data_IF_398716912097
#
_entry.id   IF_398716912097
#
_cell.length_a   1.000
_cell.length_b   1.000
_cell.length_c   1.000
_cell.angle_alpha   90.00
_cell.angle_beta   90.00
_cell.angle_gamma   90.00
#
_symmetry.space_group_name_H-M   'P 1'
#
loop_
_entity.id
_entity.type
_entity.pdbx_description
1 polymer ?
#
# COMPACT_ATOMS: atom_id res chain seq x y z
N UNK A 1 -2.05 -18.97 3.70
CA UNK A 1 -1.65 -18.41 2.96
C UNK A 1 -1.60 -17.24 2.71
N UNK A 2 -1.15 -16.01 2.15
CA UNK A 2 -1.67 -14.70 1.22
C UNK A 2 -1.31 -15.55 -0.31
N UNK A 3 -1.85 -15.54 -1.23
CA UNK A 3 -1.02 -15.94 -2.31
C UNK A 3 -1.04 -14.56 -3.05
N UNK A 4 -0.20 -14.53 -3.46
CA UNK A 4 0.26 -13.45 -3.75
C UNK A 4 0.03 -13.10 -5.54
N UNK A 5 0.12 -14.25 -6.30
CA UNK A 5 -0.05 -14.03 -7.40
C UNK A 5 -1.82 -13.09 -7.45
N UNK A 6 -2.62 -13.86 -6.70
CA UNK A 6 -4.10 -13.44 -6.64
C UNK A 6 -4.36 -12.15 -5.72
N UNK A 7 -3.60 -11.51 -4.77
CA UNK A 7 -3.39 -10.42 -4.35
C UNK A 7 -3.07 -9.23 -5.41
N UNK A 8 -2.07 -9.78 -5.92
CA UNK A 8 -1.26 -9.05 -7.18
C UNK A 8 -2.18 -8.55 -8.53
N UNK A 9 -3.11 -9.82 -8.63
CA UNK A 9 -4.49 -9.65 -10.49
C UNK A 9 -5.49 -8.28 -9.67
N UNK A 10 -5.82 -8.66 -8.30
CA UNK A 10 -6.86 -7.79 -7.43
C UNK A 10 -5.97 -6.25 -7.22
N UNK A 11 -4.47 -6.47 -7.17
CA UNK A 11 -4.17 -4.81 -7.12
C UNK A 11 -4.33 -3.77 -8.97
N UNK A 12 -4.09 -5.38 -9.59
CA UNK A 12 -3.88 -4.86 -11.28
C UNK A 12 -5.18 -4.35 -11.75
N UNK A 13 -6.33 -5.38 -11.27
CA UNK A 13 -7.55 -4.86 -11.63
C UNK A 13 -8.10 -3.63 -11.18
N UNK A 14 -7.71 -3.03 -9.95
CA UNK A 14 -8.63 -1.88 -9.31
C UNK A 14 -7.47 -0.91 -9.94
N UNK A 15 -6.41 -0.91 -9.82
CA UNK A 15 -5.37 0.25 -10.61
C UNK A 15 -6.05 0.05 -12.21
N UNK A 16 -6.43 -0.78 -13.19
CA UNK A 16 -6.57 -0.64 -14.32
C UNK A 16 -8.35 0.27 -14.00
N UNK A 17 -9.34 -0.16 -13.23
CA UNK A 17 -10.38 0.24 -13.38
C UNK A 17 -10.13 1.67 -12.46
N UNK A 18 -8.69 2.23 -12.01
CA UNK A 18 -8.65 3.68 -11.28
C UNK A 18 -7.75 4.74 -12.52
N UNK A 19 -7.24 3.67 -13.68
CA UNK A 19 -6.86 4.25 -14.95
C UNK A 19 -8.52 5.14 -15.74
N UNK A 20 -9.71 4.18 -15.57
CA UNK A 20 -10.66 4.45 -16.40
C UNK A 20 -11.48 5.56 -15.91
N UNK A 21 -11.90 5.70 -14.75
CA UNK A 21 -12.20 7.06 -14.10
C UNK A 21 -11.11 8.36 -14.48
N UNK A 22 -10.18 7.82 -15.25
CA UNK A 22 -9.40 9.23 -15.41
C UNK A 22 -10.05 10.39 -16.64
N UNK A 23 -11.01 9.70 -17.32
CA UNK A 23 -12.12 9.53 -18.75
C UNK A 23 -13.12 10.59 -17.89
N UNK A 24 -13.61 10.18 -16.55
CA UNK A 24 -14.58 10.39 -15.95
C UNK A 24 -14.89 11.38 -15.18
N UNK A 25 -13.83 11.68 -14.52
CA UNK A 25 -13.72 12.97 -13.19
C UNK A 25 -12.52 13.59 -13.21
N UNK A 26 -12.61 14.08 -12.07
CA UNK A 26 -11.50 15.39 -12.33
C UNK A 26 -10.32 15.00 -12.00
N UNK A 27 -9.32 15.33 -12.44
CA UNK A 27 -7.42 14.68 -13.01
C UNK A 27 -6.91 14.90 -11.62
N UNK A 28 -7.36 15.97 -10.61
CA UNK A 28 -6.68 16.43 -9.11
C UNK A 28 -7.03 15.31 -8.76
N UNK A 29 -8.50 14.29 -8.46
CA UNK A 29 -8.73 13.55 -7.61
C UNK A 29 -8.21 12.35 -8.25
N UNK A 30 -8.30 12.08 -9.34
CA UNK A 30 -7.93 10.84 -10.14
C UNK A 30 -6.55 10.71 -9.66
N UNK A 31 -5.58 11.80 -10.08
CA UNK A 31 -3.75 11.74 -9.90
C UNK A 31 -3.66 11.56 -7.88
N UNK A 32 -4.67 12.25 -6.99
CA UNK A 32 -4.79 11.92 -5.55
C UNK A 32 -4.46 10.24 -5.34
N UNK A 33 -5.93 9.34 -6.26
CA UNK A 33 -6.54 8.24 -6.07
C UNK A 33 -4.95 7.45 -6.57
N UNK A 34 -4.63 8.04 -7.76
CA UNK A 34 -3.42 6.59 -8.36
C UNK A 34 -2.23 6.98 -7.02
N UNK A 35 -1.90 8.27 -6.47
CA UNK A 35 -0.98 8.54 -5.57
C UNK A 35 -1.06 7.49 -4.35
N UNK A 36 -1.74 7.49 -3.73
CA UNK A 36 -2.60 7.36 -2.95
C UNK A 36 -2.80 5.30 -2.54
N UNK A 37 -2.94 5.16 -3.77
CA UNK A 37 -3.04 3.73 -4.21
C UNK A 37 -1.82 2.88 -4.28
N UNK A 38 -0.56 3.60 -5.53
CA UNK A 38 0.52 3.04 -5.12
C UNK A 38 1.33 3.17 -3.99
N UNK A 39 1.21 4.35 -3.33
CA UNK A 39 1.86 4.23 -2.30
C UNK A 39 1.21 3.33 -1.22
N UNK A 40 0.24 2.61 -0.96
CA UNK A 40 -0.37 1.73 -0.47
C UNK A 40 -0.05 0.22 -0.65
N UNK A 41 0.19 -0.06 -1.74
CA UNK A 41 0.57 -1.20 -2.87
C UNK A 41 1.68 -1.30 -2.15
N UNK A 42 2.75 -0.14 -2.91
CA UNK A 42 4.42 -0.33 -2.88
C UNK A 42 4.66 -0.76 -0.88
N UNK A 43 3.88 0.18 -0.33
CA UNK A 43 4.07 -0.12 1.54
C UNK A 43 3.51 -1.63 1.61
N UNK A 44 2.22 -2.16 1.34
CA UNK A 44 2.07 -3.45 1.13
C UNK A 44 3.03 -4.95 1.00
N UNK A 45 3.58 -4.35 -0.96
CA UNK A 45 4.78 -5.69 -1.16
C UNK A 45 6.07 -5.19 -0.30
N UNK A 46 6.37 -4.35 0.22
CA UNK A 46 7.61 -3.65 0.82
C UNK A 46 7.65 -3.98 2.30
N UNK A 47 6.35 -4.33 3.02
CA UNK A 47 6.51 -4.79 4.48
C UNK A 47 6.41 -6.18 3.86
N UNK A 48 5.67 -6.97 2.93
CA UNK A 48 5.46 -7.83 3.33
C UNK A 48 6.94 -8.74 2.75
N UNK A 49 7.34 -8.62 1.84
CA UNK A 49 8.86 -9.02 1.34
C UNK A 49 9.81 -8.89 2.40
N UNK A 50 9.83 -7.87 2.59
CA UNK A 50 11.14 -7.53 4.49
C UNK A 50 10.48 -8.25 5.61
N UNK A 51 9.27 -8.92 5.74
CA UNK A 51 8.68 -9.64 7.00
C UNK A 51 8.64 -10.60 6.61
N UNK A 52 8.63 -11.27 5.36
CA UNK A 52 8.94 -12.72 4.65
C UNK A 52 10.78 -12.95 4.86
N UNK A 53 11.44 -12.08 4.43
CA UNK A 53 13.01 -12.24 4.40
C UNK A 53 13.35 -12.54 5.90
N UNK A 54 12.71 -11.82 6.52
CA UNK A 54 12.83 -11.75 8.36
C UNK A 54 12.58 -13.05 9.17
N UNK A 55 11.18 -13.36 8.91
CA UNK A 55 10.85 -14.30 9.18
C UNK A 55 10.73 -15.55 8.43
N UNK A 56 11.24 -15.95 7.34
CA UNK A 56 11.54 -16.94 6.59
C UNK A 56 13.30 -17.42 7.19
N UNK A 57 13.62 -16.93 7.92
CA UNK A 57 15.12 -17.46 8.15
C UNK A 57 14.69 -18.08 9.44
N UNK A 58 14.03 -19.39 9.85
CA UNK A 58 13.59 -19.79 10.68
C UNK A 58 14.88 -20.22 11.55
N UNK A 59 14.72 -20.02 12.50
CA UNK A 59 15.52 -20.17 13.73
C UNK A 59 16.55 -19.22 14.47
N UNK A 60 16.18 -18.73 15.75
CA UNK A 60 16.26 -17.09 15.92
C UNK A 60 17.11 -16.02 15.65
N UNK A 61 15.69 -15.26 15.09
CA UNK A 61 15.51 -13.44 15.40
C UNK A 61 15.79 -12.81 16.65
N UNK A 62 16.66 -12.31 16.94
CA UNK A 62 17.05 -11.60 17.68
C UNK A 62 15.92 -10.66 17.88
N UNK A 63 15.48 -10.35 19.45
CA UNK A 63 14.42 -9.53 19.39
C UNK A 63 14.83 -7.69 19.02
N UNK A 64 16.31 -7.29 19.14
CA UNK A 64 16.88 -6.40 18.56
C UNK A 64 16.74 -6.35 17.12
N UNK A 65 16.84 -7.11 16.39
CA UNK A 65 16.64 -7.29 14.80
C UNK A 65 15.27 -6.76 14.41
N UNK A 66 14.58 -7.33 15.02
CA UNK A 66 12.78 -7.04 14.76
C UNK A 66 12.22 -5.39 14.91
N UNK A 67 12.78 -5.14 16.09
CA UNK A 67 12.42 -3.70 16.95
C UNK A 67 13.47 -2.80 15.67
N UNK A 68 14.17 -2.48 15.12
CA UNK A 68 15.25 -1.72 14.07
C UNK A 68 14.67 -2.15 13.06
N UNK A 69 14.09 -2.92 12.65
CA UNK A 69 12.90 -3.03 11.31
C UNK A 69 12.11 -2.18 11.51
N UNK A 70 11.25 -2.72 12.34
CA UNK A 70 9.76 -1.51 12.87
C UNK A 70 10.28 0.16 13.25
N UNK A 71 11.53 0.33 13.53
CA UNK A 71 11.56 1.62 13.39
C UNK A 71 12.55 2.42 12.17
N UNK A 72 13.05 1.26 11.27
CA UNK A 72 13.17 1.71 9.91
C UNK A 72 12.27 1.80 9.24
N UNK A 73 11.23 0.91 9.52
CA UNK A 73 9.82 1.07 8.90
C UNK A 73 8.77 2.12 8.91
N UNK A 74 8.62 2.44 10.37
CA UNK A 74 8.26 4.02 10.96
C UNK A 74 8.87 4.79 10.33
N UNK A 75 9.98 5.06 10.02
CA UNK A 75 11.04 6.09 9.55
C UNK A 75 10.58 6.54 7.76
N UNK A 76 9.57 5.29 7.33
CA UNK A 76 9.96 5.14 6.00
C UNK A 76 8.26 5.21 5.50
N UNK A 77 7.73 5.24 6.64
CA UNK A 77 6.01 5.81 6.66
C UNK A 77 5.88 7.25 6.91
N UNK A 78 6.74 7.58 7.91
CA UNK A 78 6.81 9.56 8.13
C UNK A 78 7.60 9.96 6.60
N UNK A 79 8.58 9.32 6.18
CA UNK A 79 8.81 10.10 5.21
C UNK A 79 7.93 9.57 3.99
N UNK A 80 7.53 8.93 3.64
CA UNK A 80 6.07 8.68 2.83
C UNK A 80 5.03 10.07 2.96
N UNK A 81 4.79 9.89 4.09
CA UNK A 81 3.84 10.71 4.49
C UNK A 81 3.94 12.12 4.75
N UNK A 82 5.72 12.48 5.00
CA UNK A 82 6.40 13.97 4.60
C UNK A 82 6.20 14.28 2.74
N UNK A 83 6.69 13.29 2.11
CA UNK A 83 6.50 13.43 0.50
C UNK A 83 5.38 13.67 -0.30
N UNK A 84 4.06 12.92 0.87
CA UNK A 84 2.80 13.21 0.09
C UNK A 84 2.21 14.27 0.49
N UNK A 85 2.98 14.45 2.00
CA UNK A 85 2.24 16.33 2.42
C UNK A 85 2.83 17.26 1.47
N UNK A 86 4.12 17.19 1.13
CA UNK A 86 5.23 18.19 0.25
C UNK A 86 4.69 18.33 -0.89
N UNK A 87 3.93 17.44 -1.98
CA UNK A 87 3.39 17.31 -2.89
C UNK A 87 2.53 17.34 -3.04
N UNK A 88 1.17 17.34 -2.09
CA UNK A 88 -0.19 17.77 -2.03
C UNK A 88 -0.44 19.27 -1.90
N UNK A 89 0.48 19.96 -1.02
CA UNK A 89 0.41 20.83 -0.07
C UNK A 89 1.33 22.04 -1.21
N UNK A 90 2.46 21.61 -1.93
CA UNK A 90 2.91 22.54 -2.71
C UNK A 90 2.45 22.82 -4.03
N UNK A 91 1.87 21.71 -4.81
CA UNK A 91 1.57 21.43 -6.15
C UNK A 91 0.00 22.01 -6.76
N UNK A 92 -1.22 21.85 -6.02
CA UNK A 92 -2.26 21.83 -6.45
C UNK A 92 -3.10 20.75 -7.16
N UNK A 93 -2.26 19.79 -7.77
CA UNK A 93 -2.40 18.97 -8.81
C UNK A 93 -2.65 17.20 -7.94
N UNK A 94 -3.03 17.04 -6.70
CA UNK A 94 -3.26 16.09 -6.17
C UNK A 94 -4.40 17.04 -5.25
N UNK A 95 -5.51 15.89 -4.98
CA UNK A 95 -6.59 16.36 -4.06
C UNK A 95 -6.53 15.18 -3.08
N UNK A 96 -6.06 15.73 -1.42
CA UNK A 96 -5.84 14.76 -0.52
C UNK A 96 -7.27 13.88 0.26
N UNK A 97 -8.10 14.12 -0.57
CA UNK A 97 -9.47 12.95 -0.66
C UNK A 97 -9.18 12.14 -1.16
N UNK A 98 -8.65 12.27 -2.51
CA UNK A 98 -8.69 11.05 -3.68
C UNK A 98 -7.31 10.15 -3.05
N UNK A 99 -6.20 11.15 -2.52
CA UNK A 99 -4.92 10.08 -2.04
C UNK A 99 -5.74 9.17 -0.79
N UNK A 100 -6.67 10.04 0.09
CA UNK A 100 -7.22 8.81 1.10
C UNK A 100 -8.02 7.49 0.53
N UNK A 101 -8.41 7.92 -0.70
CA UNK A 101 -9.64 6.97 -1.18
C UNK A 101 -8.50 6.08 -1.87
N UNK A 102 -7.60 6.57 -2.43
CA UNK A 102 -6.72 5.19 -3.11
C UNK A 102 -5.93 4.47 -2.09
N UNK A 103 -5.32 5.00 -0.75
CA UNK A 103 -4.76 4.83 0.02
C UNK A 103 -5.43 3.62 0.77
N UNK A 104 -7.05 3.94 0.91
CA UNK A 104 -7.75 3.14 1.41
C UNK A 104 -8.13 1.57 0.73
N UNK A 105 -8.51 1.67 -0.60
CA UNK A 105 -8.97 0.44 -1.44
C UNK A 105 -7.74 -0.47 -1.00
N UNK A 106 -6.30 0.50 -0.85
CA UNK A 106 -5.39 -1.17 -0.99
C UNK A 106 -5.58 -1.91 0.58
N UNK A 107 -5.83 -1.23 1.20
CA UNK A 107 -6.30 -1.66 2.48
C UNK A 107 -7.28 -2.72 2.41
N UNK A 108 -8.62 -2.42 1.93
CA UNK A 108 -9.61 -3.20 1.41
C UNK A 108 -8.97 -4.16 0.79
N UNK A 109 -8.50 -3.98 -0.17
CA UNK A 109 -7.68 -5.21 -1.01
C UNK A 109 -7.20 -6.30 0.17
N UNK A 110 -6.28 -6.02 0.73
CA UNK A 110 -5.60 -6.88 1.53
C UNK A 110 -6.65 -7.59 2.42
N UNK A 111 -7.33 -6.92 3.52
CA UNK A 111 -8.83 -7.33 4.16
C UNK A 111 -9.63 -8.28 3.34
N UNK A 112 -9.66 -8.60 2.12
CA UNK A 112 -10.59 -9.34 2.10
C UNK A 112 -9.69 -10.03 1.18
N UNK A 113 -8.86 -10.21 0.76
CA UNK A 113 -7.43 -11.18 0.96
C UNK A 113 -7.44 -12.09 1.78
N UNK A 114 -7.27 -11.83 2.84
CA UNK A 114 -7.29 -12.12 4.62
C UNK A 114 -8.43 -13.03 4.95
N UNK A 115 -9.54 -12.23 4.38
CA UNK A 115 -11.06 -13.13 4.67
C UNK A 115 -11.07 -14.42 3.81
N UNK A 116 -11.09 -14.36 2.67
CA UNK A 116 -10.53 -15.71 1.59
C UNK A 116 -9.66 -16.20 2.17
N UNK A 117 -8.72 -15.93 2.81
CA UNK A 117 -7.70 -17.06 3.50
C UNK A 117 -8.15 -17.71 4.10
N UNK A 118 -8.81 -17.05 5.31
CA UNK A 118 -9.96 -17.79 6.12
C UNK A 118 -10.62 -18.62 6.42
N UNK A 119 -11.59 -18.24 4.94
CA UNK A 119 -12.55 -19.56 4.52
C UNK A 119 -12.67 -20.35 3.92
N UNK A 120 -10.90 -20.51 3.90
CA UNK A 120 -10.48 -22.33 3.02
C UNK A 120 -9.87 -23.16 3.98
N UNK A 121 -9.73 -22.58 5.09
CA UNK A 121 -8.86 -23.28 6.12
C UNK A 121 -10.21 -23.76 7.59
#
# INVERSE_FOLDING_TARGET
MINLKRITMFFLIVLFIIFFLYFAFEKKIINGIIVGYLTGALNFFGISFIVKKIFGVINEVAISKVIKVILIYLIKILLFALVIFLVVTNREIFNIFGFIIGFSLTVIIIFIENLFVKNLN
#
